data_IF_490423219708
#
_entry.id   IF_490423219708
#
_cell.length_a   1.000
_cell.length_b   1.000
_cell.length_c   1.000
_cell.angle_alpha   90.00
_cell.angle_beta   90.00
_cell.angle_gamma   90.00
#
_symmetry.space_group_name_H-M   'P 1'
#
loop_
_entity.id
_entity.type
_entity.pdbx_description
1 polymer ?
#
# COMPACT_ATOMS: atom_id res chain seq x y z
N UNK A 1 -2.30 11.31 -9.21
CA UNK A 1 -0.95 11.95 -9.26
C UNK A 1 -0.84 11.43 -10.81
N UNK A 2 -0.71 11.66 -12.33
CA UNK A 2 -0.63 10.91 -13.59
C UNK A 2 1.29 10.68 -13.32
N UNK A 3 1.65 9.04 -12.70
CA UNK A 3 2.79 9.06 -13.06
C UNK A 3 3.19 8.62 -14.53
N UNK A 4 4.27 8.43 -15.19
CA UNK A 4 4.56 8.04 -16.38
C UNK A 4 4.38 6.72 -16.41
N UNK A 5 3.99 5.93 -15.64
CA UNK A 5 3.53 4.32 -15.36
C UNK A 5 1.88 4.80 -15.86
N UNK A 6 0.95 5.31 -15.14
CA UNK A 6 -0.11 5.53 -15.40
C UNK A 6 -0.31 5.78 -17.00
N UNK A 7 0.34 7.00 -17.47
CA UNK A 7 0.05 7.44 -18.47
C UNK A 7 0.48 6.27 -19.84
N UNK A 8 1.28 5.43 -19.55
CA UNK A 8 1.55 4.42 -20.22
C UNK A 8 1.01 3.05 -20.20
N UNK A 9 0.46 2.86 -19.12
CA UNK A 9 -0.67 1.99 -19.59
C UNK A 9 -2.04 2.21 -19.69
N UNK A 10 -2.36 3.41 -19.76
CA UNK A 10 -3.79 4.22 -20.24
C UNK A 10 -3.50 4.12 -21.71
N UNK A 11 -2.49 4.26 -22.38
CA UNK A 11 -2.57 4.45 -23.61
C UNK A 11 -2.43 3.00 -24.30
N UNK A 12 -1.52 2.26 -23.34
CA UNK A 12 -1.89 0.49 -23.93
C UNK A 12 -3.19 0.17 -23.73
N UNK A 13 -3.90 0.58 -23.10
CA UNK A 13 -5.18 0.14 -22.95
C UNK A 13 -5.85 0.74 -24.02
N UNK A 14 -6.42 2.01 -24.07
CA UNK A 14 -6.20 2.94 -25.64
C UNK A 14 -5.91 2.18 -26.95
N UNK A 15 -5.07 1.53 -26.60
CA UNK A 15 -4.28 1.19 -27.90
C UNK A 15 -4.89 -0.66 -28.54
N UNK A 16 -6.17 -0.68 -27.32
CA UNK A 16 -6.31 -2.05 -27.61
C UNK A 16 -5.09 -3.15 -27.15
N UNK A 17 -3.77 -2.96 -26.74
CA UNK A 17 -3.49 -4.19 -26.33
C UNK A 17 -3.65 -4.85 -25.10
N UNK A 18 -5.03 -5.21 -24.79
CA UNK A 18 -5.98 -5.99 -23.75
C UNK A 18 -5.13 -7.61 -22.70
N UNK A 19 -4.10 -8.22 -23.61
CA UNK A 19 -3.20 -9.38 -23.13
C UNK A 19 -2.29 -8.34 -22.75
N UNK A 20 -1.58 -7.44 -22.70
CA UNK A 20 -0.58 -7.01 -22.01
C UNK A 20 -0.58 -6.59 -21.22
N UNK A 21 -1.88 -6.11 -20.39
CA UNK A 21 -2.38 -5.47 -18.87
C UNK A 21 -2.18 -6.25 -18.18
N UNK A 22 -2.52 -7.69 -17.94
CA UNK A 22 -2.52 -8.82 -17.62
C UNK A 22 -0.83 -9.09 -17.13
N UNK A 23 -0.21 -8.84 -18.02
CA UNK A 23 1.23 -9.41 -17.95
C UNK A 23 2.10 -8.24 -17.23
N UNK A 24 1.44 -6.82 -17.66
CA UNK A 24 2.00 -5.77 -17.14
C UNK A 24 1.33 -6.04 -15.30
N UNK A 25 0.42 -6.35 -14.74
CA UNK A 25 0.12 -6.24 -13.61
C UNK A 25 1.00 -7.69 -12.85
N UNK A 26 0.92 -8.57 -13.42
CA UNK A 26 1.86 -9.90 -12.79
C UNK A 26 3.39 -9.59 -12.66
N UNK A 27 3.85 -8.40 -13.88
CA UNK A 27 5.49 -8.44 -13.77
C UNK A 27 5.81 -7.17 -12.71
N UNK A 28 4.31 -6.48 -12.46
CA UNK A 28 4.44 -5.31 -11.37
C UNK A 28 4.49 -6.20 -10.36
N UNK A 29 3.71 -6.76 -10.07
CA UNK A 29 3.20 -7.82 -8.55
C UNK A 29 4.65 -8.45 -8.12
N UNK A 30 5.48 -8.65 -9.04
CA UNK A 30 6.83 -9.63 -8.96
C UNK A 30 7.35 -8.75 -8.17
N UNK A 31 7.73 -7.51 -8.89
CA UNK A 31 8.77 -6.71 -8.67
C UNK A 31 8.98 -5.97 -7.31
N UNK A 32 7.06 -5.81 -7.07
CA UNK A 32 6.88 -4.99 -5.72
C UNK A 32 7.03 -6.07 -4.85
N UNK A 33 6.67 -7.26 -4.57
CA UNK A 33 6.98 -8.27 -3.85
C UNK A 33 8.50 -8.76 -3.38
N UNK A 34 9.56 -8.42 -4.57
CA UNK A 34 10.35 -8.71 -4.23
C UNK A 34 11.46 -7.49 -3.61
N UNK A 35 11.06 -6.57 -4.22
CA UNK A 35 10.90 -4.87 -3.06
C UNK A 35 10.17 -4.97 -1.45
N UNK A 36 9.10 -5.64 -1.40
CA UNK A 36 8.84 -5.88 0.08
C UNK A 36 9.59 -6.59 0.74
N UNK A 37 10.47 -7.44 0.27
CA UNK A 37 11.54 -8.39 1.00
C UNK A 37 12.13 -7.46 1.82
N UNK A 38 13.51 -6.58 1.27
CA UNK A 38 14.26 -5.67 1.94
C UNK A 38 13.26 -4.81 2.84
N UNK A 39 11.82 -4.18 2.28
CA UNK A 39 11.22 -3.13 3.51
C UNK A 39 11.04 -4.41 4.80
N UNK A 40 10.35 -4.77 4.33
CA UNK A 40 10.37 -6.34 5.41
C UNK A 40 11.29 -6.35 6.72
N UNK A 41 12.69 -6.82 6.22
CA UNK A 41 13.36 -6.61 6.91
C UNK A 41 13.64 -5.71 7.98
N UNK A 42 13.83 -4.33 7.24
CA UNK A 42 13.71 -3.21 7.74
C UNK A 42 12.46 -2.98 9.00
N UNK A 43 11.64 -3.25 8.49
CA UNK A 43 10.27 -3.59 9.32
C UNK A 43 10.20 -4.33 10.92
N UNK A 44 11.25 -5.64 10.35
CA UNK A 44 11.23 -6.27 11.50
C UNK A 44 12.25 -6.09 12.33
N UNK A 45 13.73 -4.91 12.40
CA UNK A 45 14.23 -4.22 13.09
C UNK A 45 13.64 -2.72 13.75
N UNK A 46 12.62 -2.51 13.31
CA UNK A 46 11.94 -0.61 13.38
C UNK A 46 12.33 -0.65 15.14
N UNK A 47 12.42 -1.53 15.87
CA UNK A 47 12.41 -1.54 17.27
C UNK A 47 14.13 -0.88 17.61
N UNK A 48 14.98 -1.44 17.01
CA UNK A 48 16.54 -1.57 16.96
C UNK A 48 16.57 -0.14 16.68
N UNK A 49 15.99 -0.11 15.16
CA UNK A 49 16.38 1.35 14.85
C UNK A 49 16.35 2.41 15.72
N UNK A 50 14.88 2.63 16.38
CA UNK A 50 14.66 3.38 17.34
C UNK A 50 14.86 3.64 18.40
N UNK A 51 15.68 2.51 18.82
CA UNK A 51 16.63 2.65 19.99
C UNK A 51 18.03 3.23 19.80
N UNK A 52 18.48 2.95 18.19
CA UNK A 52 19.40 3.34 18.02
C UNK A 52 19.84 5.00 17.43
N UNK A 53 18.49 5.67 17.42
CA UNK A 53 17.78 6.77 16.97
C UNK A 53 18.17 7.34 18.16
N UNK A 54 17.80 6.85 19.61
CA UNK A 54 17.84 7.72 21.12
C UNK A 54 16.15 7.66 21.11
N UNK A 55 15.44 7.26 20.82
CA UNK A 55 14.20 7.08 21.36
C UNK A 55 13.82 6.18 22.49
N UNK A 56 13.11 6.78 23.40
CA UNK A 56 12.65 5.87 24.60
C UNK A 56 12.95 4.25 24.40
N UNK A 57 12.95 3.24 25.17
CA UNK A 57 12.81 1.61 24.90
C UNK A 57 11.84 1.36 25.13
N UNK A 58 10.90 1.91 25.70
CA UNK A 58 9.75 1.19 25.93
C UNK A 58 8.39 1.79 24.64
N UNK A 59 8.59 2.36 24.26
CA UNK A 59 8.27 3.25 22.96
C UNK A 59 8.61 2.26 21.95
N UNK A 60 10.44 2.20 21.82
CA UNK A 60 10.86 1.23 20.60
C UNK A 60 10.44 0.07 20.49
N UNK A 61 10.05 -0.35 22.23
CA UNK A 61 9.98 -2.00 21.75
C UNK A 61 8.42 -2.23 21.32
N UNK A 62 7.78 -1.65 21.86
CA UNK A 62 6.19 -1.58 21.80
C UNK A 62 5.63 -1.47 20.07
N UNK A 63 6.41 -0.23 19.76
CA UNK A 63 6.57 0.19 17.78
C UNK A 63 7.17 -0.83 17.28
N UNK A 64 8.52 -2.07 17.51
CA UNK A 64 9.29 -2.80 16.91
C UNK A 64 7.91 -3.73 17.40
N UNK A 65 7.44 -4.31 18.33
CA UNK A 65 6.44 -5.31 18.16
C UNK A 65 5.04 -5.28 17.04
N UNK A 66 4.80 -3.94 17.23
CA UNK A 66 3.65 -3.58 16.39
C UNK A 66 4.18 -3.62 14.39
N UNK A 67 5.52 -3.09 14.37
CA UNK A 67 6.07 -3.13 13.27
C UNK A 67 6.16 -4.91 12.77
N UNK A 68 6.39 -5.59 13.47
CA UNK A 68 6.56 -7.23 12.90
C UNK A 68 5.20 -7.74 12.59
N UNK A 69 4.31 -7.28 13.66
CA UNK A 69 2.78 -7.80 13.53
C UNK A 69 2.43 -7.50 11.84
N UNK A 70 2.58 -6.28 11.48
CA UNK A 70 2.28 -5.47 10.10
C UNK A 70 2.88 -6.15 9.10
N UNK A 71 4.37 -6.55 9.42
CA UNK A 71 5.04 -7.17 7.65
C UNK A 71 4.12 -8.17 6.86
N UNK A 72 2.92 -8.82 7.18
CA UNK A 72 2.71 -9.31 5.77
C UNK A 72 1.38 -8.58 5.35
N UNK A 73 1.32 -7.50 5.50
CA UNK A 73 0.50 -6.43 5.48
C UNK A 73 1.30 -5.73 4.28
N UNK A 74 2.24 -5.99 4.22
CA UNK A 74 3.10 -5.15 3.24
C UNK A 74 3.15 -5.80 1.78
N UNK A 75 3.17 -7.30 1.79
CA UNK A 75 2.72 -8.48 0.93
C UNK A 75 1.45 -7.86 0.35
N UNK A 76 0.65 -7.85 1.11
CA UNK A 76 -0.83 -7.26 0.57
C UNK A 76 -1.17 -6.48 0.07
N UNK A 77 -0.46 -5.13 0.60
CA UNK A 77 -0.74 -3.90 0.09
C UNK A 77 0.16 -3.94 -1.64
N UNK A 78 1.65 -4.18 -1.38
CA UNK A 78 1.69 -4.75 -2.91
C UNK A 78 1.23 -5.21 -3.95
N UNK A 79 0.50 -6.30 -3.37
CA UNK A 79 -0.33 -7.03 -4.69
C UNK A 79 -1.60 -6.49 -4.65
N UNK A 80 -2.30 -5.65 -3.48
CA UNK A 80 -3.45 -5.01 -3.67
C UNK A 80 -3.26 -3.91 -4.89
N UNK A 81 -2.25 -2.95 -4.63
CA UNK A 81 -1.97 -1.94 -5.29
C UNK A 81 -1.49 -1.97 -6.70
N UNK A 82 -1.44 -3.21 -7.60
CA UNK A 82 -1.41 -3.76 -8.20
C UNK A 82 -3.06 -4.15 -9.08
N UNK A 83 -3.96 -4.84 -8.51
CA UNK A 83 -4.64 -5.20 -9.09
C UNK A 83 -5.62 -3.83 -8.94
N UNK A 84 -5.69 -2.92 -8.09
CA UNK A 84 -6.38 -2.03 -7.91
C UNK A 84 -5.84 -0.86 -9.47
N UNK A 85 -4.65 -0.67 -9.84
CA UNK A 85 -4.04 0.12 -10.78
C UNK A 85 -4.56 -1.03 -12.15
N UNK A 86 -4.49 -2.38 -12.00
CA UNK A 86 -5.02 -3.19 -13.48
C UNK A 86 -6.71 -3.06 -13.47
N UNK A 87 -7.59 -2.79 -12.30
CA UNK A 87 -9.32 -2.46 -12.59
C UNK A 87 -9.10 -1.16 -13.17
N UNK A 88 -8.72 -0.22 -12.19
CA UNK A 88 -8.35 1.12 -12.89
C UNK A 88 -8.06 1.67 -14.26
N UNK A 89 -7.08 0.61 -14.45
CA UNK A 89 -6.57 1.21 -16.28
C UNK A 89 -7.78 1.09 -16.97
N UNK A 90 -8.74 -0.12 -16.44
CA UNK A 90 -9.60 -0.50 -17.67
C UNK A 90 -10.92 0.30 -17.26
N UNK A 91 -10.87 1.35 -16.26
CA UNK A 91 -12.23 2.49 -15.65
C UNK A 91 -13.33 1.56 -14.68
N UNK A 92 -12.42 0.30 -14.10
CA UNK A 92 -13.41 -0.04 -13.38
C UNK A 92 -13.29 -0.33 -11.81
N UNK A 93 -14.05 0.89 -11.73
CA UNK A 93 -14.44 1.39 -10.17
C UNK A 93 -14.76 1.01 -9.03
N UNK A 94 -16.22 0.92 -9.79
CA UNK A 94 -17.22 -0.25 -8.71
C UNK A 94 -16.46 -1.70 -8.25
N UNK A 95 -16.17 -1.74 -8.54
CA UNK A 95 -15.27 -3.56 -8.10
C UNK A 95 -14.43 -3.24 -6.75
N UNK A 96 -12.99 -2.19 -6.64
CA UNK A 96 -12.81 -1.53 -6.10
C UNK A 96 -13.32 -1.23 -5.07
N UNK A 97 -14.61 0.07 -5.13
CA UNK A 97 -15.35 0.47 -4.17
C UNK A 97 -15.76 0.02 -2.96
N UNK A 98 -16.00 -1.20 -3.90
CA UNK A 98 -17.17 -2.56 -2.95
C UNK A 98 -16.68 -3.20 -2.16
N UNK A 99 -15.39 -3.60 -2.61
CA UNK A 99 -14.44 -4.43 -2.01
C UNK A 99 -13.68 -3.82 -0.78
N UNK A 100 -13.49 -2.74 -0.78
CA UNK A 100 -12.85 -1.70 0.39
C UNK A 100 -13.97 -1.10 0.78
N UNK A 101 -15.28 -1.01 0.77
CA UNK A 101 -16.55 -1.00 1.69
C UNK A 101 -16.75 -2.29 2.54
N UNK A 102 -16.65 -3.40 1.69
CA UNK A 102 -16.56 -4.66 2.49
C UNK A 102 -15.34 -4.80 3.62
N UNK A 103 -14.48 -4.80 3.05
CA UNK A 103 -13.16 -4.64 4.09
C UNK A 103 -13.02 -3.82 5.35
N UNK A 104 -13.76 -2.54 4.40
CA UNK A 104 -13.31 -1.50 6.09
C UNK A 104 -14.46 -2.27 7.17
N UNK A 105 -15.66 -2.57 6.78
CA UNK A 105 -16.68 -2.71 7.74
C UNK A 105 -16.01 -4.05 8.49
N UNK A 106 -15.72 -4.80 8.03
CA UNK A 106 -14.65 -5.87 8.23
C UNK A 106 -13.67 -5.37 8.91
N UNK A 107 -13.10 -4.86 8.81
CA UNK A 107 -11.69 -4.33 9.99
C UNK A 107 -12.54 -3.44 11.05
N UNK A 108 -13.32 -2.79 11.04
CA UNK A 108 -13.96 -1.88 12.28
C UNK A 108 -14.68 -3.13 13.26
N UNK A 109 -15.57 -4.34 12.81
CA UNK A 109 -15.72 -5.75 13.74
C UNK A 109 -14.19 -6.38 14.40
N UNK A 110 -13.35 -6.37 13.10
CA UNK A 110 -12.18 -7.34 13.44
C UNK A 110 -11.06 -6.09 14.79
N UNK A 111 -11.56 -5.24 14.35
CA UNK A 111 -10.54 -3.87 16.04
C UNK A 111 -11.62 -4.45 16.88
N UNK A 112 -12.86 -4.18 16.88
CA UNK A 112 -13.65 -4.16 18.19
C UNK A 112 -13.26 -5.56 18.74
N UNK A 113 -12.99 -6.59 18.22
CA UNK A 113 -12.87 -8.16 18.67
C UNK A 113 -11.09 -8.18 19.12
N UNK A 114 -10.76 -7.43 18.10
CA UNK A 114 -8.76 -8.23 18.54
C UNK A 114 -8.68 -7.04 19.27
N UNK A 115 -8.78 -5.40 19.38
CA UNK A 115 -8.21 -4.36 20.28
C UNK A 115 -8.66 -4.90 21.97
N UNK A 116 -10.39 -4.84 21.38
CA UNK A 116 -11.08 -4.53 23.39
C UNK A 116 -11.34 -5.85 23.67
N UNK A 117 -11.72 -6.82 22.97
CA UNK A 117 -11.95 -8.45 23.73
C UNK A 117 -11.13 -9.19 24.17
N UNK A 118 -10.06 -9.81 22.97
CA UNK A 118 -8.78 -10.70 23.22
C UNK A 118 -8.03 -10.28 23.82
N UNK A 119 -7.35 -9.09 24.62
CA UNK A 119 -6.60 -8.77 25.59
C UNK A 119 -4.89 -8.45 24.53
N UNK A 120 -4.92 -8.35 23.91
CA UNK A 120 -4.56 -8.18 22.36
C UNK A 120 -3.74 -6.63 21.77
N UNK A 121 -4.33 -5.83 22.53
CA UNK A 121 -4.03 -4.53 22.31
C UNK A 121 -3.96 -4.07 21.16
N UNK A 122 -2.75 -3.49 20.83
CA UNK A 122 -2.17 -2.81 19.61
C UNK A 122 -1.89 -3.65 18.69
N UNK A 123 -1.24 -5.02 19.28
CA UNK A 123 -1.15 -6.15 18.02
C UNK A 123 -2.29 -6.73 17.29
N UNK A 124 -3.47 -6.64 18.50
CA UNK A 124 -4.53 -6.45 18.30
C UNK A 124 -5.30 -5.49 16.21
N UNK A 125 -4.64 -4.41 17.14
CA UNK A 125 -4.82 -3.25 15.51
C UNK A 125 -4.37 -3.50 14.64
N UNK A 126 -3.07 -4.46 14.84
CA UNK A 126 -2.03 -4.58 13.33
C UNK A 126 -2.59 -6.18 12.95
N UNK A 127 -2.88 -6.97 13.46
CA UNK A 127 -3.75 -8.11 12.79
C UNK A 127 -5.22 -7.75 12.51
N UNK A 128 -5.67 -7.10 12.79
CA UNK A 128 -6.93 -6.41 12.26
C UNK A 128 -6.60 -5.86 10.68
N UNK A 129 -5.44 -5.05 10.64
CA UNK A 129 -5.62 -4.13 9.60
C UNK A 129 -4.64 -5.53 8.66
N UNK A 130 -4.03 -6.42 8.50
CA UNK A 130 -3.46 -7.19 8.11
C UNK A 130 -4.30 -8.09 7.57
N UNK A 131 -4.96 -8.21 8.43
CA UNK A 131 -6.35 -9.33 7.78
C UNK A 131 -7.64 -8.33 6.48
N UNK A 132 -7.81 -7.15 6.94
CA UNK A 132 -8.92 -6.80 6.14
C UNK A 132 -7.79 -6.55 5.00
N UNK A 133 -6.64 -6.37 4.66
CA UNK A 133 -5.85 -6.17 3.56
C UNK A 133 -5.87 -7.36 3.06
N UNK A 134 -5.49 -8.37 3.41
CA UNK A 134 -5.75 -9.94 2.78
C UNK A 134 -6.85 -10.34 2.13
N UNK A 135 -7.98 -9.80 2.69
CA UNK A 135 -9.16 -9.90 2.93
C UNK A 135 -9.36 -9.60 1.46
N UNK A 136 -8.97 -7.82 1.32
CA UNK A 136 -8.89 -7.19 -0.09
C UNK A 136 -8.56 -7.48 -1.05
N UNK A 137 -7.39 -8.32 -0.99
CA UNK A 137 -6.88 -8.75 -2.38
C UNK A 137 -7.50 -10.01 -2.19
N UNK A 138 -8.12 -11.00 -1.53
CA UNK A 138 -8.64 -12.01 -1.97
C UNK A 138 -10.02 -11.82 -2.80
N UNK A 139 -10.73 -10.71 -2.24
CA UNK A 139 -12.12 -10.23 -3.21
C UNK A 139 -11.47 -9.63 -4.58
N UNK A 140 -10.88 -9.05 -4.69
CA UNK A 140 -10.25 -8.57 -5.97
C UNK A 140 -9.98 -9.64 -6.96
N UNK A 141 -9.10 -10.86 -6.25
CA UNK A 141 -8.07 -11.26 -7.09
C UNK A 141 -9.54 -12.50 -7.44
N UNK A 142 -10.55 -12.62 -6.63
CA UNK A 142 -11.59 -13.38 -7.47
C UNK A 142 -12.68 -12.76 -8.15
N UNK A 143 -12.59 -11.19 -8.14
CA UNK A 143 -13.51 -10.33 -9.39
C UNK A 143 -11.89 -10.73 -10.67
N UNK A 144 -11.56 -10.35 -10.67
CA UNK A 144 -10.35 -10.70 -11.80
C UNK A 144 -10.39 -11.82 -12.73
N UNK A 145 -10.44 -12.89 -11.32
CA UNK A 145 -10.85 -14.60 -11.52
C UNK A 145 -11.87 -14.65 -12.78
N UNK A 146 -12.94 -14.39 -12.07
CA UNK A 146 -14.40 -14.84 -12.26
C UNK A 146 -14.93 -13.67 -13.39
N UNK A 147 -14.42 -12.36 -13.23
CA UNK A 147 -15.49 -11.91 -13.49
C UNK A 147 -15.62 -11.56 -15.51
N UNK A 148 -16.29 -11.48 -15.84
CA UNK A 148 -16.77 -11.29 -17.54
C UNK A 148 -15.68 -9.73 -17.88
N UNK A 149 -15.78 -8.75 -17.19
CA UNK A 149 -15.90 -7.71 -17.64
C UNK A 149 -13.81 -7.88 -17.36
N UNK A 150 -13.10 -8.62 -16.67
CA UNK A 150 -11.47 -8.82 -16.81
C UNK A 150 -11.47 -10.41 -17.90
N UNK A 151 -12.26 -10.98 -18.57
CA UNK A 151 -11.62 -11.86 -19.30
C UNK A 151 -10.63 -11.73 -20.76
N UNK A 152 -10.72 -10.49 -21.15
CA UNK A 152 -10.39 -9.91 -22.39
C UNK A 152 -8.81 -9.57 -21.77
N UNK A 153 -8.49 -9.17 -20.69
CA UNK A 153 -7.35 -8.28 -19.87
C UNK A 153 -6.89 -9.18 -19.22
N UNK A 154 -7.04 -10.87 -18.24
CA UNK A 154 -6.50 -11.74 -17.67
C UNK A 154 -7.05 -12.77 -18.74
N UNK A 155 -5.46 -13.44 -18.86
CA UNK A 155 -5.66 -14.55 -19.30
C UNK A 155 -5.01 -15.61 -18.81
N UNK A 156 -4.60 -15.26 -17.71
CA UNK A 156 -4.37 -16.03 -16.72
C UNK A 156 -2.18 -15.53 -16.62
N UNK A 157 -1.88 -16.87 -15.75
CA UNK A 157 -0.05 -16.81 -15.89
C UNK A 157 0.40 -16.78 -16.69
N UNK A 158 0.88 -15.74 -17.01
CA UNK A 158 1.99 -16.18 -18.35
C UNK A 158 3.76 -16.02 -17.54
N UNK A 159 4.93 -16.88 -18.87
CA UNK A 159 6.06 -16.55 -18.35
C UNK A 159 7.01 -15.46 -18.56
N UNK A 160 5.86 -14.16 -19.39
CA UNK A 160 6.82 -13.00 -19.87
C UNK A 160 6.61 -12.33 -19.10
N UNK A 161 6.43 -12.39 -17.60
CA UNK A 161 6.34 -11.49 -16.72
C UNK A 161 7.61 -11.39 -16.04
N UNK A 162 8.73 -12.31 -16.63
CA UNK A 162 10.09 -12.16 -16.39
C UNK A 162 10.53 -11.08 -17.52
N UNK A 163 10.32 -10.68 -18.69
CA UNK A 163 11.13 -10.23 -19.57
C UNK A 163 10.29 -8.94 -19.87
N UNK A 164 11.68 -7.53 -20.46
CA UNK A 164 11.64 -6.53 -19.88
C UNK A 164 11.55 -6.32 -18.80
N UNK A 165 11.88 -6.83 -17.51
CA UNK A 165 11.43 -6.15 -16.12
C UNK A 165 12.64 -5.09 -16.03
N UNK A 166 13.46 -4.97 -16.24
CA UNK A 166 14.82 -4.11 -16.18
C UNK A 166 14.09 -2.49 -16.92
N UNK A 167 13.60 -2.43 -18.14
CA UNK A 167 12.56 -1.49 -18.41
C UNK A 167 11.83 -1.15 -17.93
N UNK A 168 11.16 -1.86 -17.38
CA UNK A 168 9.92 -1.64 -16.29
C UNK A 168 10.47 -0.88 -15.01
N UNK A 169 11.48 -1.58 -14.43
CA UNK A 169 12.23 -0.63 -12.98
C UNK A 169 12.67 0.14 -13.51
N UNK A 170 13.38 0.77 -14.70
CA UNK A 170 13.58 2.08 -15.11
C UNK A 170 12.85 3.32 -14.83
N UNK A 171 11.52 2.76 -15.58
CA UNK A 171 10.33 3.63 -15.36
C UNK A 171 9.62 3.67 -13.81
N UNK A 172 10.01 2.68 -12.73
CA UNK A 172 9.40 2.61 -11.58
C UNK A 172 10.35 3.38 -10.73
N UNK A 173 11.38 3.00 -11.00
CA UNK A 173 12.40 3.99 -9.68
C UNK A 173 12.22 5.11 -9.95
N UNK A 174 12.08 6.26 -10.69
CA UNK A 174 11.79 7.66 -10.31
C UNK A 174 10.67 8.16 -9.80
N UNK A 175 9.34 6.83 -10.56
CA UNK A 175 7.96 7.31 -9.80
C UNK A 175 7.77 6.99 -8.43
N UNK A 176 8.83 5.44 -7.96
CA UNK A 176 8.77 5.50 -6.27
C UNK A 176 9.35 6.53 -5.60
N UNK A 177 10.90 7.05 -6.27
CA UNK A 177 11.71 7.95 -5.61
C UNK A 177 10.65 9.39 -5.30
N UNK A 178 10.28 9.85 -6.60
CA UNK A 178 9.28 10.82 -6.25
C UNK A 178 8.20 11.18 -5.15
N UNK A 179 7.39 10.05 -5.13
CA UNK A 179 6.68 9.61 -3.94
C UNK A 179 7.04 9.29 -2.94
N UNK A 180 8.07 8.30 -2.65
CA UNK A 180 8.87 8.62 -1.24
C UNK A 180 9.42 10.05 -0.87
N UNK A 181 10.37 10.83 -1.96
CA UNK A 181 10.43 12.18 -1.26
C UNK A 181 9.59 12.98 -1.12
N UNK A 182 7.99 12.86 -1.71
CA UNK A 182 6.74 13.38 -1.24
C UNK A 182 6.65 12.87 0.55
N UNK A 183 6.32 11.72 0.47
CA UNK A 183 6.23 11.47 1.98
C UNK A 183 7.56 11.76 2.95
N UNK A 184 8.77 11.75 2.79
CA UNK A 184 9.42 11.85 3.54
C UNK A 184 9.59 13.10 3.78
N UNK A 185 9.11 14.26 3.04
CA UNK A 185 9.49 15.86 3.03
C UNK A 185 8.12 16.20 4.02
N UNK A 186 7.16 15.13 3.88
CA UNK A 186 5.69 15.39 4.84
C UNK A 186 5.90 14.92 6.54
N UNK A 187 6.19 13.83 6.31
CA UNK A 187 7.20 13.41 8.09
C UNK A 187 8.23 14.50 8.83
N UNK A 188 9.06 14.81 7.59
CA UNK A 188 10.46 15.57 8.08
C UNK A 188 9.44 16.97 8.74
N UNK A 189 8.19 17.16 8.15
CA UNK A 189 7.69 18.59 8.19
C UNK A 189 6.67 18.29 10.17
N UNK A 190 5.89 17.17 9.90
CA UNK A 190 5.91 17.05 11.02
C UNK A 190 6.50 16.53 12.20
N UNK A 191 7.87 16.03 11.78
CA UNK A 191 8.69 16.00 13.09
C UNK A 191 9.54 17.51 13.54
N UNK A 192 9.46 18.37 12.55
CA UNK A 192 9.63 19.80 12.80
C UNK A 192 9.08 20.76 13.50
N UNK A 193 7.99 20.57 13.12
CA UNK A 193 6.68 20.84 14.25
C UNK A 193 6.70 20.62 15.61
N UNK A 194 7.57 19.37 15.78
CA UNK A 194 6.90 19.14 17.10
C UNK A 194 8.56 20.05 17.69
N UNK A 195 9.37 20.70 16.92
CA UNK A 195 9.99 21.57 17.83
C UNK A 195 9.90 23.00 17.57
N UNK A 196 8.92 23.02 17.23
CA UNK A 196 8.35 24.49 17.74
C UNK A 196 7.86 24.68 18.98
N UNK A 197 7.90 26.24 19.35
CA UNK A 197 7.20 26.67 20.44
C UNK A 197 6.32 25.98 21.49
N UNK A 198 5.34 25.50 20.31
CA UNK A 198 3.42 24.98 21.10
C UNK A 198 3.60 24.05 20.20
N UNK A 199 4.51 22.92 20.10
CA UNK A 199 4.60 21.89 19.53
C UNK A 199 3.13 21.24 19.52
N UNK A 200 2.17 20.83 20.82
CA UNK A 200 1.19 20.08 20.30
C UNK A 200 0.07 20.98 19.22
N UNK A 201 0.17 22.07 19.39
CA UNK A 201 -0.93 23.02 18.15
C UNK A 201 -0.17 22.85 17.05
N UNK A 202 1.23 23.24 16.75
CA UNK A 202 1.66 22.86 15.62
C UNK A 202 1.54 21.93 14.89
N UNK A 203 1.62 20.74 15.60
CA UNK A 203 1.75 19.34 14.93
C UNK A 203 0.28 19.14 14.95
N UNK A 204 -0.40 19.21 15.39
CA UNK A 204 -2.22 19.34 15.42
C UNK A 204 -2.55 19.81 14.25
N UNK A 205 -2.38 21.22 14.05
CA UNK A 205 -2.92 22.35 12.61
C UNK A 205 -1.87 21.41 11.36
N UNK A 206 -0.88 21.06 11.40
CA UNK A 206 0.23 20.94 10.10
C UNK A 206 -0.29 19.50 9.91
N UNK A 207 -0.62 18.53 10.86
CA UNK A 207 -1.29 17.24 10.16
C UNK A 207 -2.80 17.13 9.65
N UNK A 208 -3.69 18.29 10.30
CA UNK A 208 -5.03 18.54 9.67
C UNK A 208 -4.73 19.05 8.35
N UNK A 209 -4.04 20.06 8.01
CA UNK A 209 -3.43 20.54 6.65
C UNK A 209 -3.10 19.42 5.89
N UNK A 210 -2.24 18.45 6.36
CA UNK A 210 -1.57 17.49 5.25
C UNK A 210 -2.91 16.43 5.23
N UNK A 211 -3.67 15.89 5.73
CA UNK A 211 -4.97 15.68 5.67
C UNK A 211 -6.02 15.85 4.72
N UNK A 212 -6.37 17.39 4.55
CA UNK A 212 -7.21 18.37 3.79
C UNK A 212 -6.16 18.38 2.31
N UNK A 213 -5.22 18.34 2.32
CA UNK A 213 -4.60 18.49 1.16
C UNK A 213 -4.41 17.22 0.50
N UNK A 214 -4.05 15.94 1.21
CA UNK A 214 -4.37 15.10 0.95
C UNK A 214 -5.79 14.16 -0.10
N UNK A 215 -6.49 15.11 0.46
CA UNK A 215 -8.26 14.81 0.48
C UNK A 215 -8.42 15.62 -0.86
N UNK A 216 -7.95 16.87 -1.33
CA UNK A 216 -8.28 17.77 -2.02
C UNK A 216 -7.34 17.68 -3.32
N UNK A 217 -6.73 16.11 -3.65
CA UNK A 217 -5.98 16.02 -4.83
C UNK A 217 -6.59 14.19 -4.97
N UNK A 218 -7.79 14.03 -4.36
CA UNK A 218 -8.50 12.58 -4.72
C UNK A 218 -9.84 13.40 -5.65
#
# INVERSE_FOLDING_TARGET
MGTALETLRGQSYGAQQYHMLGVHMQRAMVVLLLVSIPLAFVWFNTGHILTAVGQDPDIATETGQYARFMIPRIFAYAMLQCLINFLQTQNSVFPMMISTGITTLVHIFLCWILVFKSGLGNKGAALANVTAYWINVLLLVLYVNFSQACKKTWTGFSSEVLHNVLHFLRLGIPSALMICLKIWMLEMMVLLSGLLSNPTVETSVLSIRIQLHLCGHL
#
